data_IF_678276422342
#
_entry.id   IF_678276422342
#
_cell.length_a   1.000
_cell.length_b   1.000
_cell.length_c   1.000
_cell.angle_alpha   90.00
_cell.angle_beta   90.00
_cell.angle_gamma   90.00
#
_symmetry.space_group_name_H-M   'P 1'
#
loop_
_entity.id
_entity.type
_entity.pdbx_description
1 polymer ?
#
# COMPACT_ATOMS: atom_id res chain seq x y z
N UNK A 1 62.39 53.63 20.15
CA UNK A 1 62.62 51.98 20.84
C UNK A 1 61.41 51.72 21.69
N UNK A 2 61.06 50.57 21.73
CA UNK A 2 59.90 50.08 22.39
C UNK A 2 58.14 50.17 21.76
N UNK A 3 57.34 48.96 21.60
CA UNK A 3 55.92 49.43 20.98
C UNK A 3 55.13 48.17 21.90
N UNK A 4 54.20 47.94 21.11
CA UNK A 4 52.88 47.82 22.28
C UNK A 4 51.95 48.64 22.81
N UNK A 5 50.63 48.75 22.89
CA UNK A 5 49.60 47.12 22.46
C UNK A 5 48.64 47.42 22.13
N UNK A 6 48.46 46.84 20.75
CA UNK A 6 47.07 46.22 20.05
C UNK A 6 46.36 45.50 21.09
N UNK A 7 45.36 45.41 21.47
CA UNK A 7 44.54 44.84 22.36
C UNK A 7 43.39 44.21 21.55
N UNK A 8 43.83 42.99 20.80
CA UNK A 8 43.04 42.19 20.00
C UNK A 8 41.83 41.17 21.02
N UNK A 9 41.01 41.94 20.88
CA UNK A 9 40.05 41.56 21.59
C UNK A 9 39.24 40.18 20.60
N UNK A 10 40.06 38.69 20.52
CA UNK A 10 38.96 37.82 20.10
C UNK A 10 38.48 37.26 20.57
N UNK A 11 36.86 37.86 20.01
CA UNK A 11 35.72 37.87 20.61
C UNK A 11 35.55 35.81 19.62
N UNK A 12 35.73 34.87 20.83
CA UNK A 12 35.47 33.58 21.11
C UNK A 12 34.17 33.42 20.59
N UNK A 13 33.71 33.51 19.03
CA UNK A 13 32.82 33.14 19.27
C UNK A 13 32.18 31.84 19.27
N UNK A 14 32.37 31.24 20.61
CA UNK A 14 32.02 29.76 21.31
C UNK A 14 30.11 29.53 20.56
N UNK A 15 29.80 29.35 18.89
CA UNK A 15 29.02 28.29 18.79
C UNK A 15 28.34 27.18 19.35
N UNK A 16 28.00 27.90 20.81
CA UNK A 16 27.28 26.73 20.99
C UNK A 16 26.15 25.75 19.95
N UNK A 17 26.40 25.19 19.76
CA UNK A 17 26.05 24.12 18.97
C UNK A 17 24.38 23.60 19.84
N UNK A 18 23.60 24.65 19.35
CA UNK A 18 22.25 23.63 20.50
C UNK A 18 22.47 22.54 19.83
N UNK A 19 22.53 21.21 20.78
CA UNK A 19 22.36 19.97 20.95
C UNK A 19 20.72 19.40 20.58
N UNK A 20 20.09 18.91 19.99
CA UNK A 20 18.65 18.32 19.80
C UNK A 20 18.79 17.53 21.31
N UNK A 21 17.80 18.11 22.12
CA UNK A 21 17.52 17.40 22.93
C UNK A 21 16.80 16.70 22.81
N UNK A 22 16.80 14.62 23.42
CA UNK A 22 15.93 14.05 23.22
C UNK A 22 14.85 13.84 24.01
N UNK A 23 13.70 14.43 23.47
CA UNK A 23 12.78 14.44 24.76
C UNK A 23 11.28 13.19 24.63
N UNK A 24 11.56 12.48 25.28
CA UNK A 24 10.35 11.22 25.89
C UNK A 24 9.05 11.15 26.01
N UNK A 25 7.80 11.25 25.64
CA UNK A 25 6.65 11.38 25.75
C UNK A 25 6.16 10.29 27.23
N UNK A 26 5.88 10.65 28.37
CA UNK A 26 5.61 10.16 29.24
C UNK A 26 4.28 9.99 29.52
N UNK A 27 3.29 10.98 29.07
CA UNK A 27 1.60 11.47 29.42
C UNK A 27 1.60 11.46 30.95
N UNK A 28 2.48 11.20 31.95
CA UNK A 28 2.32 11.60 33.53
C UNK A 28 1.36 12.50 34.20
N UNK A 29 0.78 13.90 33.19
CA UNK A 29 0.11 14.26 33.71
C UNK A 29 -1.34 14.51 33.15
N UNK A 30 -1.40 14.67 31.69
CA UNK A 30 -2.47 14.61 30.56
C UNK A 30 -1.94 14.25 29.09
N UNK A 31 -2.71 14.30 28.33
CA UNK A 31 -2.81 14.38 26.69
C UNK A 31 -2.37 15.19 25.57
N UNK A 32 -2.04 16.69 26.46
CA UNK A 32 -1.17 17.95 25.90
C UNK A 32 0.35 18.05 25.83
N UNK A 33 0.76 18.33 24.51
CA UNK A 33 1.69 18.12 24.33
C UNK A 33 3.31 19.66 24.88
N UNK A 34 1.86 20.73 25.13
CA UNK A 34 2.15 21.42 25.73
C UNK A 34 2.79 21.59 27.40
N UNK A 35 2.50 20.50 28.09
CA UNK A 35 2.52 20.31 29.17
C UNK A 35 3.96 19.76 30.00
N UNK A 36 4.94 20.32 30.48
CA UNK A 36 6.09 19.94 30.94
C UNK A 36 6.17 18.77 31.61
N UNK A 37 5.09 18.57 32.28
CA UNK A 37 4.83 16.95 33.30
C UNK A 37 4.96 15.36 32.56
N UNK A 38 4.54 16.03 31.34
CA UNK A 38 4.46 14.74 30.23
C UNK A 38 5.16 14.35 29.61
N UNK A 39 6.56 15.29 29.78
CA UNK A 39 7.64 14.32 29.03
C UNK A 39 9.18 14.44 29.63
N UNK A 40 9.89 13.89 29.47
CA UNK A 40 11.60 13.57 30.05
C UNK A 40 12.34 13.81 29.06
N UNK A 41 12.91 14.81 29.16
CA UNK A 41 13.91 15.06 28.19
C UNK A 41 15.75 15.01 28.87
N UNK A 42 16.61 14.58 28.09
CA UNK A 42 17.85 14.50 28.19
C UNK A 42 18.63 15.74 29.02
N UNK A 43 18.19 17.04 29.14
CA UNK A 43 18.99 18.18 29.50
C UNK A 43 17.67 18.89 30.14
N UNK A 44 18.06 20.30 29.86
CA UNK A 44 17.57 21.33 30.46
C UNK A 44 16.30 21.91 29.96
N UNK A 45 15.49 21.23 29.63
CA UNK A 45 14.42 21.30 28.36
C UNK A 45 13.18 20.79 29.25
N UNK A 46 12.37 21.52 29.69
CA UNK A 46 10.92 20.50 30.08
C UNK A 46 9.96 20.43 28.86
N UNK A 47 9.74 21.45 28.16
CA UNK A 47 8.59 20.95 26.92
C UNK A 47 9.96 20.75 25.59
N UNK A 48 9.84 19.94 24.51
CA UNK A 48 10.57 19.81 23.73
C UNK A 48 10.05 20.96 22.58
N UNK A 49 11.24 21.95 22.45
CA UNK A 49 11.04 22.67 21.23
C UNK A 49 11.19 22.64 19.74
N UNK A 50 11.32 23.92 18.74
CA UNK A 50 11.90 23.15 17.85
C UNK A 50 13.55 22.78 18.21
N UNK A 51 13.45 21.80 16.67
CA UNK A 51 15.13 21.06 16.51
C UNK A 51 14.96 19.97 17.58
N UNK A 52 14.14 19.38 18.88
CA UNK A 52 14.51 18.62 19.58
C UNK A 52 13.96 17.32 18.92
N UNK A 53 14.43 16.19 19.24
CA UNK A 53 13.69 14.71 19.29
C UNK A 53 12.68 14.39 19.97
N UNK A 54 11.99 13.84 19.44
CA UNK A 54 10.77 13.75 20.43
C UNK A 54 10.26 12.31 19.91
N UNK A 55 9.84 11.36 20.96
CA UNK A 55 10.04 9.86 21.03
C UNK A 55 9.00 9.44 21.89
N UNK A 56 7.69 9.11 21.11
CA UNK A 56 6.33 8.24 21.48
C UNK A 56 6.08 6.94 21.62
N UNK A 57 7.41 6.82 23.23
CA UNK A 57 7.02 4.75 23.73
C UNK A 57 5.60 4.27 23.74
N UNK A 58 5.91 2.73 23.86
CA UNK A 58 4.91 2.27 23.58
C UNK A 58 4.56 2.33 24.93
N UNK A 59 5.60 2.45 26.36
CA UNK A 59 5.07 2.39 27.47
C UNK A 59 4.63 3.82 28.07
N UNK A 60 4.08 4.34 26.78
CA UNK A 60 3.58 5.80 27.93
C UNK A 60 2.04 5.57 28.90
N UNK A 61 2.08 6.63 29.81
CA UNK A 61 1.25 6.35 30.50
C UNK A 61 -0.39 6.58 29.37
N UNK A 62 -0.50 7.35 28.42
CA UNK A 62 -1.57 7.68 27.63
C UNK A 62 -1.29 7.86 26.31
N UNK A 63 -1.47 6.80 25.15
CA UNK A 63 -1.50 7.10 23.68
C UNK A 63 -2.21 7.73 22.80
N UNK A 64 -3.16 8.42 23.54
CA UNK A 64 -4.04 9.74 23.15
C UNK A 64 -3.53 10.81 23.14
N UNK A 65 -3.24 11.61 22.30
CA UNK A 65 -2.02 13.04 22.23
C UNK A 65 -3.06 14.01 21.79
N UNK A 66 -3.33 15.35 22.21
CA UNK A 66 -3.04 16.54 21.67
C UNK A 66 -2.42 17.24 21.41
N UNK A 67 -2.10 17.53 20.19
CA UNK A 67 -0.77 18.56 19.68
C UNK A 67 -1.46 20.66 20.10
N UNK A 68 -1.41 20.44 21.23
CA UNK A 68 -1.90 22.04 21.64
C UNK A 68 -1.06 23.34 21.78
N UNK A 69 0.22 22.48 20.99
CA UNK A 69 1.36 23.96 20.88
C UNK A 69 0.80 24.70 19.49
N UNK A 70 0.98 26.05 20.02
CA UNK A 70 0.30 27.42 19.59
C UNK A 70 0.94 26.82 17.23
N UNK A 71 -0.07 27.63 16.70
CA UNK A 71 0.10 27.06 15.02
C UNK A 71 1.45 27.41 14.92
N UNK A 72 2.46 28.04 15.56
CA UNK A 72 3.54 28.06 14.92
C UNK A 72 4.42 26.78 15.76
N UNK A 73 3.99 25.72 15.92
CA UNK A 73 4.47 24.62 16.31
C UNK A 73 5.78 24.57 16.25
N UNK A 74 6.69 23.78 17.01
CA UNK A 74 8.03 23.63 16.72
C UNK A 74 7.90 22.90 15.66
N UNK A 75 8.89 23.07 14.47
CA UNK A 75 9.64 22.39 13.84
C UNK A 75 10.42 21.23 14.54
N UNK A 76 9.95 19.72 14.87
CA UNK A 76 10.68 19.05 15.72
C UNK A 76 12.18 18.57 14.67
N UNK A 77 13.19 18.13 15.45
CA UNK A 77 14.44 17.80 14.50
C UNK A 77 13.51 16.21 13.92
N UNK A 78 13.57 15.15 14.59
CA UNK A 78 12.68 14.12 14.27
C UNK A 78 11.66 13.80 15.23
N UNK A 79 10.73 12.84 15.01
CA UNK A 79 9.57 12.76 15.49
C UNK A 79 9.00 10.99 15.48
N UNK A 80 9.38 10.74 16.09
CA UNK A 80 9.15 8.92 16.32
C UNK A 80 8.13 8.54 17.47
N UNK A 81 7.15 7.37 16.33
CA UNK A 81 6.19 7.05 17.52
C UNK A 81 5.97 5.63 17.01
N UNK A 82 5.79 4.85 18.08
CA UNK A 82 5.61 3.56 18.65
C UNK A 82 4.42 3.24 18.12
N UNK A 83 3.92 1.70 18.16
CA UNK A 83 2.86 1.49 17.92
C UNK A 83 1.60 1.96 18.72
N UNK A 84 0.31 1.92 19.04
CA UNK A 84 -1.08 2.36 19.51
C UNK A 84 -1.24 3.80 19.87
N UNK A 85 -0.68 4.48 18.72
CA UNK A 85 -0.99 6.12 19.50
C UNK A 85 -2.38 7.01 18.13
N UNK A 86 -2.84 7.76 19.00
CA UNK A 86 -3.56 8.47 18.29
C UNK A 86 -3.37 9.86 18.56
N UNK A 87 -3.18 10.38 17.37
CA UNK A 87 -2.53 11.89 17.63
C UNK A 87 -3.57 13.04 16.71
N UNK A 88 -4.01 13.97 18.04
CA UNK A 88 -5.32 14.87 17.14
C UNK A 88 -4.45 16.43 17.27
N UNK A 89 -5.11 17.36 17.19
CA UNK A 89 -4.78 18.84 17.35
C UNK A 89 -4.17 19.43 16.41
N UNK A 90 -3.31 20.24 16.82
CA UNK A 90 -2.70 21.09 15.97
C UNK A 90 -1.63 20.69 14.91
N UNK A 91 -0.92 20.56 13.79
CA UNK A 91 -0.39 20.04 12.87
C UNK A 91 0.68 19.86 13.67
N UNK A 92 1.47 18.61 13.65
CA UNK A 92 2.52 18.23 14.41
C UNK A 92 3.87 18.08 13.08
N UNK A 93 4.50 18.78 13.10
CA UNK A 93 5.92 19.29 12.17
C UNK A 93 7.63 18.36 12.63
N UNK A 94 7.65 17.76 11.43
CA UNK A 94 9.04 17.52 12.31
C UNK A 94 9.99 18.27 10.65
N UNK A 95 11.24 18.58 11.38
CA UNK A 95 12.53 18.93 9.85
C UNK A 95 13.21 17.76 9.67
N UNK A 96 13.40 16.96 9.84
CA UNK A 96 14.39 15.62 9.68
C UNK A 96 13.39 14.60 9.08
N UNK A 97 12.50 14.01 9.92
CA UNK A 97 12.41 12.74 10.14
C UNK A 97 11.09 12.67 10.63
N UNK A 98 9.95 11.49 10.22
CA UNK A 98 9.19 11.46 10.78
C UNK A 98 9.10 9.73 10.99
N UNK A 99 8.98 9.15 12.09
CA UNK A 99 8.93 7.50 12.11
C UNK A 99 7.55 6.97 12.37
N UNK A 100 6.39 6.81 11.96
CA UNK A 100 5.13 5.74 12.63
C UNK A 100 5.49 4.15 12.35
N UNK A 101 5.11 3.68 13.57
CA UNK A 101 5.20 2.14 14.06
C UNK A 101 3.83 2.22 14.02
N UNK A 102 2.96 1.15 13.23
CA UNK A 102 1.88 0.73 13.18
C UNK A 102 1.16 -0.42 14.61
N UNK A 103 0.04 -0.19 14.90
CA UNK A 103 -1.00 0.44 14.61
C UNK A 103 -1.00 2.18 14.97
N UNK A 104 -1.41 3.09 14.59
CA UNK A 104 -1.61 4.83 14.78
C UNK A 104 -2.70 5.16 13.69
N UNK A 105 -2.78 5.98 14.14
CA UNK A 105 -3.97 6.80 13.84
C UNK A 105 -3.93 8.53 14.05
N UNK A 106 -3.48 9.32 12.75
CA UNK A 106 -3.57 11.18 12.83
C UNK A 106 -4.91 11.45 12.42
N UNK A 107 -5.53 12.05 13.66
CA UNK A 107 -6.69 13.31 12.90
C UNK A 107 -5.93 14.77 12.95
N UNK A 108 -4.84 15.17 13.30
CA UNK A 108 -3.99 16.08 12.98
C UNK A 108 -2.96 16.11 11.96
N UNK A 109 -2.87 17.00 11.14
CA UNK A 109 -1.51 16.72 9.75
C UNK A 109 -0.73 16.65 10.50
N UNK A 110 0.38 15.35 9.99
CA UNK A 110 1.65 15.24 10.23
C UNK A 110 2.59 15.64 8.88
N UNK A 111 3.17 16.83 9.44
CA UNK A 111 4.12 17.79 8.56
C UNK A 111 5.47 17.24 8.24
N UNK A 112 5.95 16.63 7.18
CA UNK A 112 7.80 15.65 7.04
C UNK A 112 8.39 16.70 6.48
N UNK A 113 9.40 17.75 6.79
CA UNK A 113 10.08 18.04 5.98
C UNK A 113 11.25 17.60 5.38
N UNK A 114 11.59 16.39 6.12
CA UNK A 114 12.17 15.06 5.24
C UNK A 114 11.48 13.92 5.46
N UNK A 115 12.10 13.00 5.74
CA UNK A 115 11.57 11.87 5.30
C UNK A 115 10.00 11.66 6.08
N UNK A 116 9.08 10.59 5.33
CA UNK A 116 8.52 9.96 6.63
C UNK A 116 8.15 8.40 6.29
N UNK A 117 8.61 7.55 7.39
CA UNK A 117 8.88 6.41 7.30
C UNK A 117 7.54 5.89 8.23
N UNK A 118 6.78 4.61 7.60
CA UNK A 118 5.96 4.02 7.89
C UNK A 118 6.24 2.44 8.14
N UNK A 119 6.98 1.77 9.36
CA UNK A 119 6.70 0.68 10.02
C UNK A 119 6.13 -0.14 10.35
N UNK A 120 5.80 -1.53 10.08
CA UNK A 120 5.26 -2.47 10.10
C UNK A 120 5.43 -3.51 12.02
N UNK A 121 4.81 -3.67 12.08
CA UNK A 121 4.60 -4.57 13.59
C UNK A 121 4.23 -6.02 13.12
N UNK A 122 5.15 -7.16 14.32
CA UNK A 122 4.60 -8.40 14.15
C UNK A 122 3.09 -8.73 14.51
N UNK A 123 2.21 -8.92 13.95
CA UNK A 123 0.78 -8.99 13.80
C UNK A 123 0.10 -8.21 12.99
N UNK A 124 0.79 -7.55 12.20
CA UNK A 124 0.27 -6.39 11.55
C UNK A 124 -0.40 -5.05 11.99
N UNK A 125 -1.26 -4.17 11.57
CA UNK A 125 -1.40 -2.80 12.28
C UNK A 125 -1.36 -1.97 11.49
N UNK A 126 -2.62 -1.08 10.57
CA UNK A 126 -3.09 -0.15 10.59
C UNK A 126 -2.59 1.29 10.69
N UNK A 127 -1.98 2.27 9.56
CA UNK A 127 -1.23 3.04 9.88
C UNK A 127 -2.13 4.09 9.56
N UNK A 128 -3.35 5.37 9.68
CA UNK A 128 -4.25 6.06 9.01
C UNK A 128 -3.58 7.23 9.39
N UNK A 129 -2.66 8.10 8.31
CA UNK A 129 -2.52 9.49 8.84
C UNK A 129 -2.80 10.40 7.46
N UNK A 130 -3.15 11.87 8.36
CA UNK A 130 -3.23 12.74 7.40
C UNK A 130 -1.73 13.74 7.49
N UNK A 131 -1.65 14.23 6.32
CA UNK A 131 -0.15 15.11 6.35
C UNK A 131 0.03 15.62 4.97
N UNK A 132 1.43 16.38 5.07
CA UNK A 132 2.31 16.56 3.92
C UNK A 132 3.65 16.14 3.93
N UNK A 133 4.45 15.68 3.12
CA UNK A 133 5.69 15.53 2.87
C UNK A 133 6.31 16.69 1.73
N UNK A 134 7.32 17.32 2.23
CA UNK A 134 7.55 18.56 1.73
C UNK A 134 8.79 18.18 0.78
N UNK A 135 9.98 17.99 1.71
CA UNK A 135 11.31 18.17 0.58
C UNK A 135 12.01 16.66 0.47
N UNK A 136 11.33 15.30 0.51
CA UNK A 136 12.37 14.00 0.72
C UNK A 136 11.04 13.32 0.61
N UNK A 137 11.03 11.68 0.72
CA UNK A 137 10.26 10.55 0.48
C UNK A 137 9.33 9.99 1.75
N UNK A 138 8.68 9.74 1.08
CA UNK A 138 7.27 8.53 2.16
C UNK A 138 7.68 7.43 1.40
N UNK A 139 7.98 6.37 2.39
CA UNK A 139 8.33 5.07 2.23
C UNK A 139 7.01 4.18 3.57
N UNK A 140 6.50 3.09 2.53
CA UNK A 140 5.91 2.05 3.51
C UNK A 140 6.37 1.01 3.59
N UNK A 141 6.57 0.26 4.03
CA UNK A 141 7.75 -0.93 4.43
C UNK A 141 8.78 -0.78 4.55
N UNK A 142 9.74 -1.19 5.36
CA UNK A 142 10.97 -1.32 4.95
C UNK A 142 11.46 -2.56 6.50
N UNK A 143 10.91 -3.20 6.15
CA UNK A 143 11.34 -4.27 7.61
C UNK A 143 10.58 -5.87 7.68
N UNK A 144 11.11 -6.46 8.45
CA UNK A 144 10.17 -7.92 8.60
C UNK A 144 9.25 -8.04 8.92
N UNK A 145 8.18 -7.02 8.78
CA UNK A 145 6.99 -7.02 9.17
C UNK A 145 6.04 -6.27 8.58
N UNK A 146 5.10 -6.33 8.14
CA UNK A 146 3.89 -6.10 7.34
C UNK A 146 3.70 -4.61 8.12
N UNK A 147 3.74 -3.51 7.09
CA UNK A 147 3.31 -2.28 7.37
C UNK A 147 1.96 -1.94 6.40
N UNK A 148 0.94 -0.90 7.05
CA UNK A 148 -0.20 -0.82 6.46
C UNK A 148 -0.25 0.29 6.40
N UNK A 149 -0.98 1.22 5.36
CA UNK A 149 -0.66 2.77 5.62
C UNK A 149 -1.73 3.25 4.73
N UNK A 150 -2.89 3.51 5.18
CA UNK A 150 -4.00 4.90 4.27
C UNK A 150 -3.50 6.89 4.56
N UNK A 151 -3.49 6.82 3.90
CA UNK A 151 -3.17 8.32 3.69
C UNK A 151 -4.24 9.42 2.64
N UNK A 152 -4.48 10.38 3.90
CA UNK A 152 -5.39 11.07 2.89
C UNK A 152 -4.90 12.47 2.36
N UNK A 153 -4.10 12.67 2.70
CA UNK A 153 -3.36 14.27 1.80
C UNK A 153 -1.62 14.16 1.56
N UNK A 154 -1.39 15.03 0.84
CA UNK A 154 -0.28 15.60 0.48
C UNK A 154 0.06 16.38 -0.74
N UNK A 155 0.30 17.76 -0.19
CA UNK A 155 0.51 19.17 -0.66
C UNK A 155 1.23 19.13 -1.73
N UNK A 156 2.73 18.11 -1.97
CA UNK A 156 3.80 18.63 -3.17
C UNK A 156 3.87 16.97 -3.46
N UNK A 157 4.11 16.92 -4.69
CA UNK A 157 4.75 15.75 -5.47
C UNK A 157 6.23 15.55 -4.77
N UNK A 158 6.14 14.38 -3.29
CA UNK A 158 7.19 13.20 -3.35
C UNK A 158 7.06 12.32 -4.12
N UNK A 159 8.80 11.54 -4.35
CA UNK A 159 8.61 10.09 -4.38
C UNK A 159 8.22 9.33 -3.34
N UNK A 160 7.14 8.37 -3.46
CA UNK A 160 6.67 7.60 -2.84
C UNK A 160 7.30 6.09 -2.77
N UNK A 161 7.59 5.46 -2.02
CA UNK A 161 8.49 3.69 -1.99
C UNK A 161 7.52 2.89 -1.38
N UNK A 162 6.92 1.91 -1.80
CA UNK A 162 6.27 0.90 -1.26
C UNK A 162 7.25 -0.27 -1.10
N UNK A 163 7.90 -0.17 0.04
CA UNK A 163 8.90 -1.25 0.41
C UNK A 163 8.72 -2.71 0.61
N UNK A 164 8.87 -3.97 0.01
CA UNK A 164 8.71 -5.50 0.95
C UNK A 164 8.11 -5.17 2.03
N UNK A 165 6.84 -5.87 1.44
CA UNK A 165 5.71 -6.01 2.92
C UNK A 165 5.30 -4.96 3.65
N UNK A 166 5.39 -3.73 2.38
CA UNK A 166 4.33 -2.40 2.48
C UNK A 166 3.05 -2.31 1.69
N UNK A 167 1.77 -2.35 2.16
CA UNK A 167 1.05 -1.78 1.52
C UNK A 167 0.43 -0.47 1.88
N UNK A 168 0.38 0.13 0.83
CA UNK A 168 0.19 1.90 0.83
C UNK A 168 -1.13 1.92 0.38
N UNK A 169 -2.33 2.31 0.94
CA UNK A 169 -3.72 2.88 0.04
C UNK A 169 -3.39 4.67 -0.06
N UNK A 170 -2.95 5.51 -0.78
CA UNK A 170 -3.21 7.05 -1.03
C UNK A 170 -5.06 7.09 -1.33
N UNK A 171 -5.27 8.05 -0.27
CA UNK A 171 -7.01 8.52 -0.51
C UNK A 171 -6.85 9.67 -1.50
N UNK A 172 -8.02 10.58 -1.39
CA UNK A 172 -8.27 11.08 -3.11
C UNK A 172 -7.88 12.73 -2.26
N UNK A 173 -6.98 12.83 -3.66
CA UNK A 173 -5.77 14.34 -3.30
C UNK A 173 -4.66 14.29 -3.34
N UNK A 174 -3.89 12.59 -2.76
CA UNK A 174 -2.51 12.45 -2.56
C UNK A 174 -1.86 12.58 -4.12
N UNK A 175 -0.95 13.54 -3.80
CA UNK A 175 -0.19 14.08 -5.36
C UNK A 175 1.49 13.30 -5.01
N UNK A 176 2.23 12.23 -5.56
CA UNK A 176 3.22 12.00 -5.89
C UNK A 176 4.30 12.57 -6.81
N UNK A 177 5.43 12.74 -6.87
CA UNK A 177 5.77 13.01 -7.95
C UNK A 177 6.69 11.56 -8.70
N UNK A 178 7.20 10.85 -7.84
CA UNK A 178 7.08 8.94 -8.50
C UNK A 178 6.80 8.19 -7.21
N UNK A 179 6.36 7.45 -8.18
CA UNK A 179 5.71 5.98 -7.17
C UNK A 179 6.40 4.77 -7.26
N UNK A 180 7.60 4.08 -6.79
CA UNK A 180 7.94 3.17 -6.71
C UNK A 180 6.98 1.62 -6.10
N UNK A 181 6.96 0.64 -6.15
CA UNK A 181 6.54 -0.64 -5.61
C UNK A 181 7.68 -1.75 -5.72
N UNK A 182 8.32 -2.04 -4.67
CA UNK A 182 9.39 -2.80 -4.84
C UNK A 182 8.49 -4.44 -4.85
N UNK A 183 9.28 -5.30 -4.73
CA UNK A 183 9.25 -6.83 -4.34
C UNK A 183 8.46 -7.23 -3.46
N UNK A 184 7.11 -7.55 -3.11
CA UNK A 184 6.51 -7.77 -2.15
C UNK A 184 5.89 -6.92 -1.56
N UNK A 185 6.00 -5.61 -1.58
CA UNK A 185 5.29 -4.41 -1.30
C UNK A 185 3.46 -4.69 -2.25
N UNK A 186 2.97 -3.88 -1.78
CA UNK A 186 1.47 -3.94 -1.92
C UNK A 186 0.86 -2.40 -2.28
N UNK A 187 0.32 -2.19 -3.88
CA UNK A 187 -0.30 -0.53 -3.54
C UNK A 187 -2.21 -1.40 -4.13
N UNK A 188 -2.50 -0.43 -2.85
CA UNK A 188 -3.92 -0.96 -2.72
C UNK A 188 -5.20 0.22 -3.14
N UNK A 189 -5.30 0.59 -4.35
CA UNK A 189 -6.44 1.50 -4.94
C UNK A 189 -7.77 1.97 -4.57
N UNK A 190 -8.42 1.14 -3.01
CA UNK A 190 -9.70 1.43 -2.87
C UNK A 190 -9.93 0.77 -1.23
N UNK A 191 -8.96 1.12 -0.25
CA UNK A 191 -8.88 1.05 0.91
C UNK A 191 -9.51 2.41 1.19
N UNK A 192 -10.87 2.62 2.22
CA UNK A 192 -11.36 3.47 2.45
C UNK A 192 -10.10 3.75 4.17
N UNK A 193 -10.11 5.29 4.66
CA UNK A 193 -9.87 5.66 6.02
C UNK A 193 -10.49 5.28 7.08
N UNK A 194 -10.28 5.08 7.86
CA UNK A 194 -11.34 4.82 9.29
C UNK A 194 -12.33 6.06 9.08
N UNK A 195 -13.69 5.37 9.65
CA UNK A 195 -14.76 6.20 9.40
C UNK A 195 -15.05 6.93 8.32
N UNK A 196 -14.62 6.26 7.10
CA UNK A 196 -15.20 6.55 5.58
C UNK A 196 -16.77 6.19 5.20
N UNK A 197 -17.38 7.55 5.17
CA UNK A 197 -18.95 7.41 5.11
C UNK A 197 -19.11 6.44 3.51
N UNK A 198 -20.54 6.16 3.58
CA UNK A 198 -21.07 5.12 2.15
C UNK A 198 -20.54 6.51 0.90
N UNK A 199 -20.31 6.34 -0.17
CA UNK A 199 -20.14 7.14 -1.40
C UNK A 199 -18.76 7.64 -1.37
N UNK A 200 -18.21 7.75 -0.46
CA UNK A 200 -16.53 8.35 -0.34
C UNK A 200 -15.81 7.70 -1.56
N UNK A 201 -15.00 8.68 -2.27
CA UNK A 201 -14.15 7.91 -3.25
C UNK A 201 -12.97 7.53 -2.35
N UNK A 202 -12.92 6.22 -2.84
CA UNK A 202 -11.40 4.99 -1.79
C UNK A 202 -9.93 5.60 -2.91
N UNK A 203 -8.84 5.32 -2.84
CA UNK A 203 -8.05 5.08 -3.10
C UNK A 203 -7.63 5.58 -4.84
N UNK A 204 -7.95 7.12 -4.55
CA UNK A 204 -7.52 8.02 -5.43
C UNK A 204 -5.68 8.50 -5.83
N UNK A 205 -5.36 8.27 -6.33
CA UNK A 205 -3.80 9.12 -6.50
C UNK A 205 -3.21 9.31 -8.06
N UNK A 206 -2.85 10.99 -8.03
CA UNK A 206 -1.91 11.26 -8.48
C UNK A 206 -0.77 11.18 -9.09
N UNK A 207 0.08 10.54 -9.80
CA UNK A 207 1.61 10.74 -9.75
C UNK A 207 2.14 11.50 -11.36
N UNK A 208 2.95 12.79 -10.73
CA UNK A 208 3.12 13.68 -11.76
C UNK A 208 4.17 12.85 -12.66
N UNK A 209 5.01 12.18 -12.04
CA UNK A 209 6.19 11.37 -12.80
C UNK A 209 6.01 9.93 -12.94
N UNK A 210 6.82 9.04 -12.92
CA UNK A 210 6.56 7.54 -13.30
C UNK A 210 6.23 6.68 -12.17
N UNK A 211 5.27 5.68 -12.15
CA UNK A 211 5.01 4.54 -11.78
C UNK A 211 5.71 3.54 -12.21
N UNK A 212 6.23 2.54 -11.23
CA UNK A 212 7.14 1.73 -11.41
C UNK A 212 6.15 0.22 -10.53
N UNK A 213 6.34 -0.67 -10.52
CA UNK A 213 6.15 -2.25 -9.88
C UNK A 213 7.04 -3.12 -10.71
N UNK A 214 7.71 -3.46 -9.24
CA UNK A 214 8.58 -4.39 -9.51
C UNK A 214 8.04 -5.70 -9.57
N UNK A 215 9.03 -6.83 -9.90
CA UNK A 215 8.48 -8.22 -10.19
C UNK A 215 7.95 -8.98 -8.91
N UNK A 216 7.26 -9.67 -8.41
CA UNK A 216 6.42 -10.11 -7.25
C UNK A 216 6.03 -8.47 -6.17
N UNK A 217 5.62 -7.42 -6.86
CA UNK A 217 4.82 -6.67 -5.98
C UNK A 217 2.80 -6.91 -6.37
N UNK A 218 2.34 -6.41 -5.98
CA UNK A 218 0.89 -6.61 -6.27
C UNK A 218 0.56 -5.07 -6.42
N UNK A 219 -0.65 -4.91 -7.23
CA UNK A 219 -1.55 -3.45 -7.37
C UNK A 219 -2.61 -4.79 -7.26
N UNK A 220 -3.28 -4.22 -5.90
CA UNK A 220 -4.71 -4.64 -5.23
C UNK A 220 -5.77 -3.67 -5.52
N UNK A 221 -6.89 -4.14 -6.29
CA UNK A 221 -8.35 -3.23 -6.21
C UNK A 221 -9.30 -4.25 -5.32
N UNK A 222 -9.51 -3.38 -4.39
CA UNK A 222 -11.35 -3.49 -3.89
C UNK A 222 -12.24 -2.73 -4.13
N UNK A 223 -13.17 -3.40 -4.65
CA UNK A 223 -14.45 -3.45 -4.98
C UNK A 223 -15.35 -3.28 -3.61
N UNK A 224 -15.29 -2.62 -3.40
CA UNK A 224 -16.42 -1.96 -2.40
C UNK A 224 -17.99 -1.55 -2.23
N UNK A 225 -18.65 -2.38 -2.14
CA UNK A 225 -20.36 -2.00 -2.56
C UNK A 225 -20.79 -0.28 -1.77
N UNK A 226 -20.41 -0.31 -1.35
CA UNK A 226 -20.74 1.16 -0.51
C UNK A 226 -19.64 2.81 -0.63
N UNK A 227 -18.45 2.25 -1.99
CA UNK A 227 -17.65 3.17 -1.90
C UNK A 227 -17.20 3.43 -3.43
N UNK A 228 -16.93 4.54 -3.60
CA UNK A 228 -16.94 5.07 -5.57
C UNK A 228 -15.59 4.29 -5.80
N UNK A 229 -14.83 4.15 -6.45
CA UNK A 229 -13.60 3.38 -7.47
C UNK A 229 -12.68 4.56 -7.35
N UNK A 230 -11.40 4.08 -6.44
CA UNK A 230 -10.09 4.97 -6.30
C UNK A 230 -9.79 5.12 -7.95
N UNK A 231 -9.13 5.55 -8.66
CA UNK A 231 -8.42 5.78 -9.97
C UNK A 231 -7.13 6.30 -9.49
N UNK A 232 -5.80 5.54 -10.50
CA UNK A 232 -4.73 5.71 -10.53
C UNK A 232 -4.31 6.63 -11.60
N UNK A 233 -3.75 7.96 -11.26
CA UNK A 233 -3.55 8.66 -12.69
C UNK A 233 -2.15 8.75 -12.65
N UNK A 234 -0.84 8.38 -13.71
CA UNK A 234 0.05 8.65 -13.88
C UNK A 234 0.34 9.57 -15.15
N UNK A 235 1.08 10.51 -15.15
CA UNK A 235 1.12 11.60 -15.83
C UNK A 235 2.48 11.51 -17.20
N UNK A 236 3.58 10.50 -16.44
CA UNK A 236 4.46 10.43 -17.20
C UNK A 236 4.09 9.06 -17.78
N UNK A 237 4.49 7.79 -17.51
CA UNK A 237 4.29 6.04 -17.52
C UNK A 237 3.96 5.33 -16.23
N UNK A 238 3.45 4.00 -16.46
CA UNK A 238 3.40 2.88 -15.87
C UNK A 238 4.48 1.96 -15.91
N UNK A 239 5.03 1.64 -15.78
CA UNK A 239 5.75 0.14 -15.78
C UNK A 239 5.29 -0.73 -14.89
N UNK A 240 4.91 -1.99 -15.51
CA UNK A 240 4.29 -3.31 -14.68
C UNK A 240 5.63 -4.23 -14.67
N UNK A 241 6.62 -4.34 -14.22
CA UNK A 241 7.26 -5.05 -14.52
C UNK A 241 7.10 -6.86 -13.65
N UNK A 242 6.44 -7.16 -14.20
CA UNK A 242 5.79 -8.72 -13.63
C UNK A 242 5.07 -8.68 -11.91
N UNK A 243 4.34 -7.61 -12.04
CA UNK A 243 4.12 -7.70 -10.96
C UNK A 243 2.15 -8.39 -10.59
N UNK A 244 1.49 -8.37 -9.92
CA UNK A 244 0.17 -9.20 -9.94
C UNK A 244 -0.57 -7.98 -9.74
N UNK A 245 -1.64 -8.37 -10.69
CA UNK A 245 -2.96 -7.59 -10.40
C UNK A 245 -3.55 -8.46 -9.85
N UNK A 246 -4.34 -7.89 -8.61
CA UNK A 246 -5.03 -8.48 -7.65
C UNK A 246 -6.76 -7.98 -7.80
N UNK A 247 -7.67 -8.67 -7.40
CA UNK A 247 -9.20 -8.06 -7.87
C UNK A 247 -9.57 -8.66 -5.98
N UNK A 248 -10.38 -7.73 -5.35
CA UNK A 248 -10.60 -8.10 -4.53
C UNK A 248 -12.17 -7.96 -3.98
N UNK A 249 -13.57 -8.51 -4.29
CA UNK A 249 -15.36 -8.41 -3.40
C UNK A 249 -14.60 -8.70 -2.24
N UNK A 250 -15.12 -7.52 -1.60
CA UNK A 250 -15.68 -8.02 0.10
C UNK A 250 -17.15 -7.97 -0.14
N UNK A 251 -17.92 -7.59 -0.91
CA UNK A 251 -19.63 -8.10 -0.77
C UNK A 251 -20.11 -9.45 -1.60
N UNK A 252 -19.22 -10.33 -1.18
CA UNK A 252 -19.50 -11.40 -2.02
C UNK A 252 -21.28 -12.10 -1.90
N UNK A 253 -21.94 -11.60 -1.25
CA UNK A 253 -23.79 -11.45 -0.86
C UNK A 253 -24.20 -11.10 -1.98
N UNK A 254 -23.64 -9.52 -2.31
CA UNK A 254 -24.54 -9.06 -3.52
C UNK A 254 -22.99 -8.64 -4.51
N UNK A 255 -22.29 -9.16 -5.06
CA UNK A 255 -21.51 -8.55 -6.60
C UNK A 255 -22.46 -7.92 -7.65
N UNK A 256 -23.48 -7.74 -7.53
CA UNK A 256 -24.55 -7.19 -8.36
C UNK A 256 -24.28 -5.53 -8.19
N UNK A 257 -24.43 -5.32 -7.40
CA UNK A 257 -24.65 -4.40 -6.30
C UNK A 257 -24.35 -2.40 -7.68
N UNK A 258 -23.66 -3.11 -8.53
CA UNK A 258 -22.80 -1.79 -9.23
C UNK A 258 -22.22 -1.47 -10.75
N UNK A 259 -22.32 -0.80 -11.60
CA UNK A 259 -21.52 -0.80 -12.71
C UNK A 259 -19.77 -0.56 -12.41
N UNK A 260 -19.22 -1.09 -11.91
CA UNK A 260 -18.04 -0.66 -11.34
C UNK A 260 -16.81 -0.49 -12.68
N UNK A 261 -16.34 0.83 -12.94
CA UNK A 261 -15.38 1.14 -13.65
C UNK A 261 -14.07 0.92 -12.49
N UNK A 262 -12.73 0.00 -12.89
CA UNK A 262 -11.48 0.96 -12.24
C UNK A 262 -10.53 1.10 -13.58
N UNK A 263 -10.18 2.19 -13.39
CA UNK A 263 -9.20 2.96 -14.44
C UNK A 263 -7.65 3.33 -13.87
N UNK A 264 -7.01 2.42 -14.95
CA UNK A 264 -5.36 3.30 -14.23
C UNK A 264 -5.16 4.10 -15.49
N UNK A 265 -4.79 5.15 -15.54
CA UNK A 265 -4.37 5.81 -16.69
C UNK A 265 -3.15 6.22 -16.73
N UNK A 266 -2.76 6.17 -17.84
CA UNK A 266 -1.51 6.93 -17.98
C UNK A 266 -1.60 7.65 -19.44
N UNK A 267 -1.31 9.14 -18.94
CA UNK A 267 -1.64 9.89 -19.76
C UNK A 267 -0.30 10.19 -21.14
N UNK A 268 -0.68 9.74 -22.38
CA UNK A 268 0.15 10.32 -23.60
C UNK A 268 -0.15 8.83 -23.97
N UNK A 269 1.20 8.83 -25.48
CA UNK A 269 1.07 7.87 -26.46
C UNK A 269 1.13 6.22 -25.49
N UNK A 270 0.73 5.27 -26.60
CA UNK A 270 0.70 3.77 -26.00
C UNK A 270 2.21 3.24 -25.61
N UNK A 271 3.16 3.91 -25.64
CA UNK A 271 4.48 3.65 -25.03
C UNK A 271 4.68 4.09 -23.60
N UNK A 272 3.99 4.68 -23.18
CA UNK A 272 4.14 5.20 -21.54
C UNK A 272 3.45 4.01 -20.74
N UNK A 273 2.71 3.37 -21.70
CA UNK A 273 2.29 2.07 -20.26
C UNK A 273 3.18 1.15 -21.11
N UNK A 274 4.35 0.17 -20.25
CA UNK A 274 5.14 -0.38 -20.66
C UNK A 274 5.13 -1.87 -19.40
N UNK A 275 5.78 -2.97 -19.82
CA UNK A 275 5.39 -3.96 -18.82
C UNK A 275 4.34 -5.20 -19.15
N UNK A 276 4.80 -6.07 -18.80
CA UNK A 276 3.84 -7.61 -18.60
C UNK A 276 3.53 -7.69 -17.21
N UNK A 277 2.62 -7.59 -16.39
CA UNK A 277 1.60 -9.14 -15.59
C UNK A 277 2.24 -10.25 -15.82
N UNK A 278 3.72 -11.06 -15.44
CA UNK A 278 3.02 -12.41 -15.53
C UNK A 278 1.38 -13.10 -16.03
N UNK A 279 1.51 -13.48 -16.43
CA UNK A 279 -0.34 -13.89 -16.82
C UNK A 279 -1.14 -13.00 -17.55
N UNK A 280 -0.92 -11.27 -17.93
CA UNK A 280 -1.85 -10.53 -18.57
C UNK A 280 -2.78 -11.07 -19.64
N UNK A 281 -3.79 -11.15 -18.96
CA UNK A 281 -4.84 -10.75 -19.79
C UNK A 281 -4.59 -10.44 -20.92
N UNK A 282 -5.04 -11.00 -22.19
CA UNK A 282 -5.18 -10.32 -23.55
C UNK A 282 -6.27 -9.01 -23.43
N UNK A 283 -6.24 -8.26 -24.10
CA UNK A 283 -7.51 -7.23 -24.05
C UNK A 283 -8.82 -7.77 -24.48
N UNK A 284 -9.71 -7.70 -23.51
CA UNK A 284 -11.28 -8.42 -23.43
C UNK A 284 -10.79 -9.60 -23.10
N UNK A 285 -9.86 -9.91 -21.88
CA UNK A 285 -10.02 -11.03 -21.84
C UNK A 285 -10.81 -11.11 -20.59
N UNK A 286 -11.29 -12.41 -19.80
CA UNK A 286 -11.92 -12.10 -18.59
C UNK A 286 -11.50 -13.28 -17.29
N UNK A 287 -11.46 -12.06 -16.23
CA UNK A 287 -10.82 -12.91 -15.19
C UNK A 287 -12.25 -12.80 -14.32
N UNK A 288 -12.20 -14.17 -13.08
CA UNK A 288 -12.99 -14.59 -12.90
C UNK A 288 -12.43 -13.88 -10.98
N UNK A 289 -13.50 -13.09 -10.29
CA UNK A 289 -12.95 -12.49 -8.74
C UNK A 289 -12.19 -13.56 -7.90
N UNK A 290 -11.18 -13.21 -7.90
CA UNK A 290 -10.59 -14.63 -6.49
C UNK A 290 -11.33 -14.88 -5.39
N UNK A 291 -11.91 -14.17 -4.90
CA UNK A 291 -13.05 -14.60 -3.92
C UNK A 291 -14.07 -14.73 -4.03
N UNK A 292 -14.61 -14.27 -5.08
CA UNK A 292 -15.81 -14.44 -5.38
C UNK A 292 -16.36 -15.42 -6.76
N UNK A 293 -16.53 -16.64 -6.36
CA UNK A 293 -16.64 -17.21 -7.94
C UNK A 293 -17.80 -17.16 -8.67
N UNK A 294 -18.25 -16.78 -9.80
CA UNK A 294 -18.78 -16.34 -10.90
C UNK A 294 -19.01 -14.88 -11.18
N UNK A 295 -18.26 -14.18 -10.45
CA UNK A 295 -17.98 -12.97 -10.69
C UNK A 295 -16.68 -12.41 -11.85
N UNK A 296 -16.91 -11.58 -12.75
CA UNK A 296 -16.16 -11.92 -14.02
C UNK A 296 -15.73 -10.36 -14.41
N UNK A 297 -14.30 -10.27 -14.49
CA UNK A 297 -14.19 -8.75 -15.08
C UNK A 297 -13.04 -8.92 -16.40
N UNK A 298 -14.09 -8.08 -17.12
CA UNK A 298 -12.91 -7.95 -18.60
C UNK A 298 -11.78 -6.66 -18.13
N UNK A 299 -10.46 -6.97 -18.82
CA UNK A 299 -9.54 -5.57 -19.23
C UNK A 299 -9.45 -5.52 -20.04
N UNK A 300 -9.84 -3.98 -20.59
CA UNK A 300 -9.42 -3.14 -21.54
C UNK A 300 -8.54 -2.13 -21.48
N UNK A 301 -7.45 -2.15 -22.39
CA UNK A 301 -6.76 -1.21 -22.98
C UNK A 301 -7.41 -0.03 -24.09
N UNK A 302 -6.55 0.89 -23.18
CA UNK A 302 -6.72 1.78 -24.47
C UNK A 302 -6.04 2.18 -25.30
N UNK A 303 -6.35 3.59 -26.34
CA UNK A 303 -5.89 3.77 -27.68
C UNK A 303 -4.40 4.57 -27.54
N UNK A 304 -3.25 4.60 -28.51
CA UNK A 304 -2.26 5.46 -28.70
C UNK A 304 -2.55 6.84 -28.27
N UNK A 305 -3.82 7.19 -27.84
CA UNK A 305 -4.05 8.83 -27.45
C UNK A 305 -4.20 8.54 -26.42
N UNK A 306 -4.65 7.97 -25.24
CA UNK A 306 -4.59 7.51 -23.78
C UNK A 306 -4.32 5.92 -23.54
N UNK A 307 -3.71 5.90 -23.03
CA UNK A 307 -2.91 4.61 -22.66
C UNK A 307 -3.29 3.92 -20.92
N UNK A 308 -4.25 3.76 -20.98
CA UNK A 308 -5.28 3.11 -19.77
C UNK A 308 -5.38 1.71 -19.67
N UNK A 309 -5.86 0.82 -18.45
CA UNK A 309 -6.09 -0.36 -18.15
C UNK A 309 -7.30 -0.10 -17.46
N UNK A 310 -8.26 -0.57 -18.17
CA UNK A 310 -9.98 -0.66 -17.53
C UNK A 310 -10.47 -1.72 -17.10
N UNK A 311 -10.90 -2.17 -16.17
CA UNK A 311 -11.30 -3.11 -14.92
C UNK A 311 -13.04 -2.73 -15.34
N UNK A 312 -13.46 -3.32 -16.01
CA UNK A 312 -14.74 -3.62 -15.85
C UNK A 312 -15.61 -5.05 -15.65
N UNK A 313 -16.66 -4.80 -14.69
CA UNK A 313 -17.43 -6.10 -14.43
C UNK A 313 -18.02 -6.73 -15.82
N UNK A 314 -18.32 -7.91 -15.97
CA UNK A 314 -19.08 -8.25 -17.18
C UNK A 314 -19.52 -8.74 -16.95
N UNK A 315 -20.80 -9.62 -17.25
CA UNK A 315 -21.63 -11.32 -17.36
C UNK A 315 -20.58 -11.95 -17.40
N UNK A 316 -21.23 -13.24 -16.42
CA UNK A 316 -20.35 -14.79 -16.74
C UNK A 316 -20.28 -14.80 -18.00
N UNK A 317 -19.32 -15.54 -18.50
CA UNK A 317 -19.69 -16.27 -19.90
C UNK A 317 -20.65 -17.39 -19.84
N UNK A 318 -21.32 -17.59 -21.16
CA UNK A 318 -21.90 -18.67 -20.79
C UNK A 318 -21.54 -20.09 -20.54
N UNK A 319 -22.44 -20.80 -20.18
CA UNK A 319 -21.59 -22.17 -19.80
C UNK A 319 -20.94 -22.70 -21.05
N UNK A 320 -19.85 -23.76 -21.09
CA UNK A 320 -19.55 -24.47 -22.13
C UNK A 320 -20.73 -25.29 -22.94
N UNK A 321 -21.06 -24.76 -24.12
CA UNK A 321 -22.22 -25.92 -24.82
C UNK A 321 -22.13 -26.85 -24.24
N UNK A 322 -23.30 -27.94 -23.77
CA UNK A 322 -23.62 -29.09 -23.64
C UNK A 322 -22.42 -29.81 -24.34
N UNK A 323 -21.18 -30.15 -23.82
CA UNK A 323 -20.50 -31.16 -24.86
C UNK A 323 -21.55 -31.88 -25.90
N UNK A 324 -21.47 -31.98 -27.28
CA UNK A 324 -22.26 -33.32 -27.58
C UNK A 324 -21.66 -34.40 -26.95
N UNK A 325 -21.88 -35.33 -26.79
CA UNK A 325 -21.31 -36.56 -25.91
C UNK A 325 -20.56 -36.82 -27.05
N UNK A 326 -19.21 -37.09 -27.09
CA UNK A 326 -18.09 -37.43 -27.30
C UNK A 326 -18.49 -38.26 -28.34
N UNK A 327 -18.44 -38.20 -29.57
CA UNK A 327 -18.99 -38.96 -30.70
C UNK A 327 -17.77 -39.96 -30.67
N UNK A 328 -18.75 -41.40 -30.04
CA UNK A 328 -18.12 -42.46 -29.84
C UNK A 328 -17.20 -42.67 -30.97
N UNK A 329 -16.34 -43.10 -31.65
CA UNK A 329 -15.34 -43.46 -32.48
C UNK A 329 -16.29 -44.59 -33.05
N UNK A 330 -16.92 -44.53 -34.13
CA UNK A 330 -17.88 -45.93 -34.48
C UNK A 330 -16.63 -46.89 -34.75
N UNK A 331 -16.27 -47.92 -33.85
CA UNK A 331 -15.43 -48.76 -34.52
C UNK A 331 -15.33 -49.54 -35.42
N UNK A 332 -14.59 -49.40 -36.65
CA UNK A 332 -14.81 -49.76 -37.75
C UNK A 332 -15.64 -51.76 -37.43
N UNK A 333 -16.01 -52.04 -38.88
CA UNK A 333 -16.26 -53.77 -37.70
C UNK A 333 -15.06 -54.75 -37.72
N UNK A 334 -13.81 -54.37 -38.20
CA UNK A 334 -12.68 -54.68 -37.57
C UNK A 334 -12.10 -54.48 -36.02
N UNK A 335 -12.87 -53.67 -35.41
CA UNK A 335 -12.44 -53.29 -34.21
C UNK A 335 -13.40 -54.12 -33.46
N UNK A 336 -14.95 -54.65 -33.77
CA UNK A 336 -15.81 -55.33 -32.82
C UNK A 336 -15.38 -56.59 -33.20
N UNK A 337 -14.77 -57.35 -34.11
CA UNK A 337 -14.05 -58.51 -34.24
C UNK A 337 -12.68 -58.68 -33.08
N UNK A 338 -11.70 -57.86 -32.91
CA UNK A 338 -11.06 -57.73 -32.17
C UNK A 338 -11.32 -57.39 -30.29
N UNK A 339 -12.50 -57.05 -29.75
CA UNK A 339 -12.84 -57.10 -28.77
C UNK A 339 -13.83 -58.22 -28.27
N UNK A 340 -14.28 -59.35 -29.13
CA UNK A 340 -15.21 -60.28 -29.41
C UNK A 340 -14.11 -61.52 -29.14
N UNK A 341 -12.75 -62.08 -29.62
CA UNK A 341 -11.39 -62.32 -29.56
C UNK A 341 -11.07 -61.98 -27.92
N UNK A 342 -10.91 -61.21 -27.26
CA UNK A 342 -10.82 -60.39 -25.99
C UNK A 342 -11.40 -60.88 -25.03
N UNK A 343 -12.91 -60.93 -25.11
CA UNK A 343 -13.69 -61.45 -24.12
C UNK A 343 -13.78 -63.15 -24.12
N UNK A 344 -13.53 -64.06 -24.99
CA UNK A 344 -13.63 -65.47 -25.37
C UNK A 344 -12.26 -65.76 -25.02
N UNK A 345 -11.22 -65.57 -24.91
CA UNK A 345 -10.01 -65.88 -24.61
C UNK A 345 -9.72 -66.11 -23.08
N UNK A 346 -10.11 -65.20 -22.25
CA UNK A 346 -10.00 -65.28 -20.35
C UNK A 346 -11.24 -65.73 -20.14
N UNK A 347 -12.10 -66.69 -21.00
CA UNK A 347 -12.92 -67.44 -19.81
C UNK A 347 -11.95 -69.35 -20.02
N UNK A 348 -10.89 -69.44 -20.66
CA UNK A 348 -9.99 -70.38 -21.49
C UNK A 348 -8.90 -70.93 -19.98
N UNK A 349 -8.51 -69.92 -19.78
CA UNK A 349 -7.18 -69.65 -18.55
C UNK A 349 -7.40 -70.31 -17.14
N UNK A 350 -9.01 -70.88 -16.56
CA UNK A 350 -9.32 -71.09 -14.84
C UNK A 350 -9.55 -72.80 -15.00
N UNK A 351 -8.59 -73.35 -15.71
CA UNK A 351 -8.89 -74.40 -15.52
C UNK A 351 -7.84 -75.41 -15.44
N UNK A 352 -6.58 -75.53 -14.77
CA UNK A 352 -5.14 -76.52 -14.67
C UNK A 352 -4.13 -75.66 -13.94
N UNK A 353 -4.43 -76.87 -12.48
CA UNK A 353 -3.72 -77.14 -11.15
C UNK A 353 -3.79 -77.10 -10.15
N UNK A 354 -4.24 -77.80 -9.42
CA UNK A 354 -3.44 -78.95 -8.11
C UNK A 354 -4.05 -80.42 -8.03
N UNK A 355 -2.80 -81.41 -7.95
CA UNK A 355 -3.05 -82.69 -8.00
C UNK A 355 -2.43 -83.05 -6.74
N UNK A 356 -2.68 -83.88 -5.95
CA UNK A 356 -2.19 -85.20 -5.48
C UNK A 356 -0.83 -84.73 -4.66
N UNK A 357 -0.79 -84.95 -3.85
CA UNK A 357 -0.63 -86.14 -2.68
C UNK A 357 -1.03 -86.20 -1.12
#
# INVERSE_FOLDING_TARGET
>A
MHPARTLFFAALLAATQAQAETCTWTAAANANLSNAANWSCTGAVTVPGSTDDVVFPANAATLSVINDFPIASPAFHTVTFAPGYTVGGNPLSSGLETVITGPFESTAPLNSAGWLRVNGVAGGGLVHFRGSVYNAELVVGNGTASAHAVMDATSNAIPVTVASQGRLSMGAGVTAATLDVQSGGTLALSEPPPGAAGGSQVGSATVAGAVTFAAGSTLEYRALTSHDPGRLTAQDSIALNGATLRIVVEDPANPDAIGFMRTLVAYGDSSKLTGRFAGLPASGALIEASNAPGVWYSVSYGVNSNAFIQITRVAAPPPPAPGNPAAIPALAPAGLALLSALVGGAGLLRRRKRGFE
#
